data_IF_972092557574
#
_entry.id   IF_972092557574
#
_cell.length_a   1.000
_cell.length_b   1.000
_cell.length_c   1.000
_cell.angle_alpha   90.00
_cell.angle_beta   90.00
_cell.angle_gamma   90.00
#
_symmetry.space_group_name_H-M   'P 1'
#
loop_
_entity.id
_entity.type
_entity.pdbx_description
1 polymer ?
#
# COMPACT_ATOMS: atom_id res chain seq x y z
N UNK A 1 -8.81 -14.84 0.20
CA UNK A 1 -6.96 -14.62 1.01
C UNK A 1 -6.51 -14.19 0.21
N UNK A 2 -5.57 -13.62 0.51
CA UNK A 2 -4.56 -12.53 -0.41
C UNK A 2 -3.41 -13.80 0.01
N UNK A 3 -2.16 -13.64 -1.26
CA UNK A 3 -0.85 -14.40 -1.18
C UNK A 3 -0.21 -13.53 -1.13
N UNK A 4 0.64 -13.53 0.55
CA UNK A 4 1.20 -12.60 1.22
C UNK A 4 2.67 -12.56 0.56
N UNK A 5 3.18 -13.35 -0.02
CA UNK A 5 4.32 -13.42 -1.05
C UNK A 5 4.37 -12.59 -2.20
N UNK A 6 3.04 -11.74 -2.50
CA UNK A 6 2.49 -11.11 -3.74
C UNK A 6 2.59 -9.18 -3.10
N UNK A 7 2.62 -9.39 -2.10
CA UNK A 7 2.47 -7.87 -1.51
C UNK A 7 4.09 -7.58 -1.20
N UNK A 8 4.08 -6.46 -2.33
CA UNK A 8 5.45 -5.88 -1.64
C UNK A 8 6.03 -4.57 -1.13
N UNK A 9 4.69 -3.69 -1.16
CA UNK A 9 4.38 -2.72 -0.47
C UNK A 9 2.87 -2.46 -0.09
N UNK A 10 2.91 -2.14 1.36
CA UNK A 10 1.65 -1.45 1.73
C UNK A 10 2.26 0.06 1.99
N UNK A 11 1.26 1.02 2.10
CA UNK A 11 1.56 2.37 2.68
C UNK A 11 -0.35 2.79 2.98
N UNK A 12 0.25 2.66 4.57
CA UNK A 12 -1.26 3.42 4.76
C UNK A 12 -0.89 4.64 5.39
N UNK A 13 -2.75 5.39 5.19
CA UNK A 13 -2.68 6.58 5.21
C UNK A 13 -3.85 7.06 5.89
N UNK A 14 -3.69 7.54 7.05
CA UNK A 14 -4.84 8.11 8.02
C UNK A 14 -5.21 9.22 7.51
N UNK A 15 -6.31 9.83 8.38
CA UNK A 15 -7.29 10.94 8.20
C UNK A 15 -6.44 11.86 8.99
N UNK A 16 -5.27 11.96 10.22
CA UNK A 16 -4.09 13.11 10.22
C UNK A 16 -3.48 13.27 8.79
N UNK A 17 -3.63 13.01 7.28
CA UNK A 17 -2.85 13.08 6.16
C UNK A 17 -1.49 12.58 6.46
N UNK A 18 -0.66 11.99 7.52
CA UNK A 18 -0.26 11.37 7.56
C UNK A 18 0.27 10.04 7.31
N UNK A 19 1.48 9.63 6.65
CA UNK A 19 1.59 8.33 5.72
C UNK A 19 2.79 7.58 6.48
N UNK A 20 2.45 6.17 6.65
CA UNK A 20 3.11 5.26 7.06
C UNK A 20 3.56 4.17 5.97
N UNK A 21 4.67 3.72 5.96
CA UNK A 21 4.95 2.35 4.93
C UNK A 21 5.69 1.86 6.24
N UNK A 22 4.81 -0.07 5.75
CA UNK A 22 4.77 -0.77 6.51
C UNK A 22 5.95 -1.52 6.29
N UNK A 23 6.92 -1.91 7.03
CA UNK A 23 8.29 -3.13 6.84
C UNK A 23 7.82 -4.08 6.29
N UNK A 24 8.49 -5.21 5.13
CA UNK A 24 8.34 -6.46 4.71
C UNK A 24 7.22 -7.24 5.65
N UNK A 25 8.73 -7.11 6.97
CA UNK A 25 8.21 -7.90 8.09
C UNK A 25 6.53 -7.64 8.27
N UNK A 26 6.41 -6.43 8.47
CA UNK A 26 5.03 -6.00 9.23
C UNK A 26 3.88 -6.54 8.28
N UNK A 27 4.56 -6.18 7.11
CA UNK A 27 3.69 -6.57 5.61
C UNK A 27 3.08 -8.30 5.94
N UNK A 28 4.04 -9.15 6.03
CA UNK A 28 3.47 -10.28 6.16
C UNK A 28 2.78 -11.00 7.62
N UNK A 29 2.97 -10.46 8.68
CA UNK A 29 2.48 -10.81 9.56
C UNK A 29 1.06 -10.01 9.51
N UNK A 30 1.39 -8.54 9.21
CA UNK A 30 -0.52 -8.52 8.60
C UNK A 30 -1.41 -8.69 7.89
N UNK A 31 -0.78 -9.82 6.76
CA UNK A 31 -1.19 -10.59 5.94
C UNK A 31 -1.64 -11.75 6.15
N UNK A 32 -0.71 -12.58 7.07
CA UNK A 32 -1.11 -13.89 7.94
C UNK A 32 -2.42 -13.73 8.56
N UNK A 33 -2.47 -12.46 9.57
CA UNK A 33 -3.36 -12.40 10.66
C UNK A 33 -4.61 -12.15 9.68
N UNK A 34 -4.59 -11.07 8.74
CA UNK A 34 -5.99 -10.82 7.47
C UNK A 34 -6.16 -11.99 6.79
N UNK A 35 -5.62 -12.70 6.68
CA UNK A 35 -5.73 -14.53 6.35
C UNK A 35 -6.85 -15.28 7.26
N UNK A 36 -5.81 -15.47 8.57
CA UNK A 36 -6.19 -16.28 9.85
C UNK A 36 -7.45 -16.11 10.03
N UNK A 37 -8.20 -14.27 10.33
CA UNK A 37 -9.05 -13.80 10.44
C UNK A 37 -10.30 -14.00 9.03
N UNK A 38 -9.35 -13.95 8.23
CA UNK A 38 -10.36 -14.34 6.83
C UNK A 38 -11.25 -13.01 6.71
N UNK A 39 -10.24 -11.82 6.95
CA UNK A 39 -10.79 -10.46 6.99
C UNK A 39 -9.87 -9.66 6.35
N UNK A 40 -10.04 -8.79 5.25
CA UNK A 40 -9.11 -7.74 4.54
C UNK A 40 -8.41 -6.92 5.31
N UNK A 41 -7.32 -6.64 4.79
CA UNK A 41 -5.96 -6.42 5.26
C UNK A 41 -5.80 -4.42 5.91
N UNK A 42 -6.80 -3.94 5.54
CA UNK A 42 -8.02 -2.33 5.50
C UNK A 42 -8.27 -2.78 6.79
N UNK A 43 -9.30 -3.97 6.88
CA UNK A 43 -10.11 -3.83 8.21
C UNK A 43 -8.76 -4.12 9.09
N UNK A 44 -8.06 -5.24 8.85
CA UNK A 44 -6.78 -5.58 9.88
C UNK A 44 -6.09 -4.68 10.56
N UNK A 45 -5.72 -3.64 9.45
CA UNK A 45 -4.79 -2.61 9.86
C UNK A 45 -6.12 -1.28 10.65
N UNK A 46 -7.05 -0.74 10.34
CA UNK A 46 -8.23 -0.44 11.00
C UNK A 46 -8.50 -1.02 12.43
N UNK A 47 -8.31 -2.02 12.59
CA UNK A 47 -8.53 -2.65 13.77
C UNK A 47 -6.70 -2.49 15.16
N UNK A 48 -5.92 -2.79 13.75
CA UNK A 48 -4.52 -3.01 15.05
C UNK A 48 -3.82 -1.44 15.82
N UNK A 49 -3.95 -0.34 14.23
CA UNK A 49 -3.65 0.99 14.04
C UNK A 49 -3.93 1.60 14.91
N UNK A 50 -2.61 2.66 16.18
CA UNK A 50 -3.85 3.21 16.98
C UNK A 50 -4.71 5.13 16.47
N UNK A 51 -3.89 5.05 15.52
CA UNK A 51 -4.60 5.84 14.60
C UNK A 51 -6.03 5.96 13.24
N UNK A 52 -6.59 6.40 13.19
CA UNK A 52 -8.06 6.24 12.24
C UNK A 52 -7.46 6.59 11.13
N UNK A 53 -7.38 4.92 10.22
CA UNK A 53 -6.83 4.87 8.79
C UNK A 53 -7.76 4.92 7.62
N UNK A 54 -7.43 6.12 7.13
CA UNK A 54 -8.38 6.43 5.87
C UNK A 54 -8.34 5.66 4.54
N UNK A 55 -7.31 5.11 4.46
CA UNK A 55 -7.03 4.18 3.42
C UNK A 55 -5.74 3.27 3.00
N UNK A 56 -5.80 2.61 2.41
CA UNK A 56 -4.39 1.49 2.16
C UNK A 56 -4.26 1.16 1.29
N UNK A 57 -2.85 1.77 0.72
CA UNK A 57 -2.53 1.80 -0.59
C UNK A 57 -1.03 0.24 -0.73
N UNK A 58 -2.12 -0.83 -1.15
CA UNK A 58 -1.16 -2.33 -1.42
C UNK A 58 -0.30 -2.19 -2.92
N UNK A 59 0.60 -2.85 -2.76
CA UNK A 59 1.65 -2.85 -4.10
C UNK A 59 1.51 -1.45 -5.33
N UNK A 60 1.53 -0.57 -4.57
CA UNK A 60 1.96 0.76 -4.91
C UNK A 60 3.08 0.96 -6.66
N UNK A 61 2.38 0.71 -7.67
CA UNK A 61 3.69 0.74 -8.52
C UNK A 61 4.50 2.39 -8.27
N UNK A 62 5.99 1.52 -8.65
CA UNK A 62 6.73 2.92 -8.51
C UNK A 62 6.27 3.71 -9.72
N UNK A 63 6.53 4.67 -9.55
CA UNK A 63 6.31 5.64 -11.05
C UNK A 63 7.09 5.60 -11.82
N UNK A 64 6.66 4.83 -13.13
CA UNK A 64 8.29 5.07 -14.04
C UNK A 64 7.93 5.91 -14.85
N UNK A 65 8.55 7.06 -15.39
CA UNK A 65 8.12 7.79 -16.55
C UNK A 65 8.52 7.16 -17.16
N UNK A 66 7.44 7.27 -18.66
CA UNK A 66 7.45 6.66 -19.72
C UNK A 66 9.15 7.12 -20.59
N UNK A 67 9.93 6.81 -20.51
CA UNK A 67 11.53 7.16 -21.45
C UNK A 67 11.39 6.65 -22.28
N UNK A 68 11.24 7.96 -23.63
CA UNK A 68 11.00 7.48 -25.08
C UNK A 68 12.12 8.26 -25.72
N UNK A 69 13.29 7.57 -25.58
CA UNK A 69 14.65 8.35 -26.25
C UNK A 69 15.41 8.82 -24.83
N UNK A 70 15.87 10.05 -24.91
CA UNK A 70 16.77 10.86 -24.53
C UNK A 70 16.02 11.91 -23.64
N UNK A 71 14.53 11.94 -23.84
CA UNK A 71 13.95 13.13 -22.77
C UNK A 71 12.83 12.73 -22.43
N UNK A 72 12.90 13.14 -21.00
CA UNK A 72 11.97 12.62 -19.85
C UNK A 72 10.25 13.69 -20.19
N UNK A 73 9.90 12.33 -20.66
CA UNK A 73 8.66 13.01 -21.13
C UNK A 73 7.49 13.51 -19.65
N UNK A 74 7.42 14.24 -19.32
CA UNK A 74 6.43 14.80 -18.15
C UNK A 74 4.87 14.33 -18.71
N UNK A 75 4.17 13.79 -17.45
CA UNK A 75 3.43 13.02 -17.84
C UNK A 75 2.06 14.08 -18.23
N UNK A 76 1.78 14.40 -19.27
CA UNK A 76 0.39 15.04 -19.50
C UNK A 76 -0.71 15.04 -18.69
N UNK A 77 -1.51 16.24 -18.20
CA UNK A 77 -2.33 16.01 -17.76
C UNK A 77 -3.62 15.59 -18.43
N UNK A 78 -4.73 14.70 -18.27
CA UNK A 78 -5.42 14.31 -19.04
C UNK A 78 -6.95 15.48 -19.33
N UNK A 79 -6.09 15.85 -20.76
CA UNK A 79 -7.11 16.30 -21.64
C UNK A 79 -6.85 15.75 -22.71
#
# INVERSE_FOLDING_TARGET
MYKCNEIKTIRVRYMDNTIRDLNPDEIKSICELANKNNDSIERTLKKIESKEVRYVEINIPEYQPEVHGDEIVKPRPPY
#
